data_IF_741477229172
#
_entry.id   IF_741477229172
#
_cell.length_a   1.000
_cell.length_b   1.000
_cell.length_c   1.000
_cell.angle_alpha   90.00
_cell.angle_beta   90.00
_cell.angle_gamma   90.00
#
_symmetry.space_group_name_H-M   'P 1'
#
loop_
_entity.id
_entity.type
_entity.pdbx_description
1 polymer ?
#
# COMPACT_ATOMS: atom_id res chain seq x y z
N UNK A 1 -1.21 -5.49 11.27
CA UNK A 1 -1.72 -5.66 10.02
C UNK A 1 -2.60 -6.46 9.67
N UNK A 2 -3.61 -5.93 8.94
CA UNK A 2 -4.74 -7.27 8.41
C UNK A 2 -4.59 -6.74 6.77
N UNK A 3 -5.11 -7.25 6.12
CA UNK A 3 -5.05 -7.68 4.35
C UNK A 3 -6.53 -7.86 4.20
N UNK A 4 -7.05 -6.96 3.46
CA UNK A 4 -8.75 -7.25 2.63
C UNK A 4 -8.71 -7.27 1.25
N UNK A 5 -9.82 -7.95 1.23
CA UNK A 5 -10.22 -7.73 -0.66
C UNK A 5 -9.77 -9.62 -1.01
N UNK A 6 -9.38 -10.26 0.08
CA UNK A 6 -9.33 -11.59 0.01
C UNK A 6 -7.26 -11.77 -0.18
N UNK A 7 -7.11 -12.82 -0.87
CA UNK A 7 -5.73 -13.17 -0.48
C UNK A 7 -5.12 -13.54 -2.41
N UNK A 8 -6.51 -13.29 -3.37
CA UNK A 8 -5.68 -13.28 -4.17
C UNK A 8 -5.64 -12.03 -5.22
N UNK A 9 -4.16 -11.44 -5.93
CA UNK A 9 -4.34 -9.97 -6.64
C UNK A 9 -4.48 -10.30 -8.01
N UNK A 10 -5.04 -9.38 -8.61
CA UNK A 10 -4.96 -8.93 -9.69
C UNK A 10 -3.68 -8.69 -10.56
N UNK A 11 -2.71 -8.45 -9.58
CA UNK A 11 -1.21 -7.92 -10.26
C UNK A 11 -0.46 -9.01 -9.63
N UNK A 12 1.01 -8.68 -10.76
CA UNK A 12 1.65 -9.93 -10.46
C UNK A 12 3.44 -8.90 -9.95
N UNK A 13 2.98 -8.17 -8.89
CA UNK A 13 4.43 -7.26 -8.41
C UNK A 13 5.51 -8.56 -8.07
N UNK A 14 6.80 -8.48 -8.68
CA UNK A 14 7.51 -9.37 -8.49
C UNK A 14 8.08 -9.89 -7.17
N UNK A 15 8.00 -8.69 -6.20
CA UNK A 15 8.59 -9.22 -4.98
C UNK A 15 7.54 -9.81 -3.95
N UNK A 16 6.51 -9.60 -4.04
CA UNK A 16 5.26 -9.89 -3.59
C UNK A 16 4.89 -11.28 -3.64
N UNK A 17 4.62 -12.13 -2.08
CA UNK A 17 4.18 -13.23 -1.90
C UNK A 17 2.78 -13.97 -2.01
N UNK A 18 1.98 -12.57 -2.33
CA UNK A 18 0.60 -13.10 -2.20
C UNK A 18 0.46 -13.62 -4.12
N UNK A 19 -0.46 -14.33 -3.69
CA UNK A 19 -0.82 -14.75 -5.14
C UNK A 19 -1.32 -14.21 -6.00
N UNK A 20 -0.90 -14.38 -7.75
CA UNK A 20 -1.64 -13.66 -8.71
C UNK A 20 -3.06 -14.72 -9.08
N UNK A 21 -3.84 -14.02 -9.49
CA UNK A 21 -4.85 -14.73 -10.47
C UNK A 21 -6.09 -13.85 -10.31
N UNK A 22 -7.27 -14.62 -10.37
CA UNK A 22 -8.55 -14.23 -10.85
C UNK A 22 -8.87 -14.47 -9.24
N UNK A 23 -9.39 -13.18 -8.38
CA UNK A 23 -9.91 -13.36 -6.91
C UNK A 23 -11.53 -13.74 -6.76
N UNK A 24 -11.57 -14.15 -5.89
CA UNK A 24 -12.87 -14.48 -5.52
C UNK A 24 -13.65 -13.52 -5.36
N UNK A 25 -15.15 -13.31 -5.45
CA UNK A 25 -16.14 -12.64 -5.44
C UNK A 25 -15.97 -12.00 -3.72
N UNK A 26 -16.21 -10.96 -3.50
CA UNK A 26 -15.92 -9.69 -2.20
C UNK A 26 -17.05 -10.32 -1.57
N UNK A 27 -15.82 -10.27 -0.31
CA UNK A 27 -17.15 -11.07 1.28
C UNK A 27 -17.53 -9.53 1.80
N UNK A 28 -18.59 -9.17 1.57
CA UNK A 28 -19.39 -8.19 2.46
C UNK A 28 -19.40 -8.29 3.94
N UNK A 29 -19.24 -8.96 4.62
CA UNK A 29 -18.72 -9.21 6.10
C UNK A 29 -17.47 -9.04 6.36
N UNK A 30 -16.21 -8.61 5.31
CA UNK A 30 -14.71 -8.88 5.63
C UNK A 30 -14.90 -7.79 6.63
N UNK A 31 -15.76 -6.62 5.98
CA UNK A 31 -14.83 -5.20 7.05
C UNK A 31 -15.61 -5.01 9.11
N UNK A 32 -16.93 -6.21 8.71
CA UNK A 32 -17.21 -6.53 10.43
C UNK A 32 -16.16 -7.24 10.92
N UNK A 33 -15.74 -8.23 10.53
CA UNK A 33 -14.75 -9.61 10.33
C UNK A 33 -13.49 -9.14 10.99
N UNK A 34 -13.29 -7.83 10.09
CA UNK A 34 -11.64 -7.12 10.86
C UNK A 34 -12.15 -6.41 11.84
N UNK A 35 -12.96 -5.45 11.76
CA UNK A 35 -13.32 -4.68 13.35
C UNK A 35 -13.18 -5.48 14.51
N UNK A 36 -14.14 -6.63 14.26
CA UNK A 36 -14.12 -7.39 15.44
C UNK A 36 -13.03 -8.47 15.67
N UNK A 37 -12.02 -8.84 14.73
CA UNK A 37 -10.63 -9.00 15.52
C UNK A 37 -9.68 -8.39 15.85
N UNK A 38 -9.59 -6.94 15.43
CA UNK A 38 -9.45 -5.64 15.82
C UNK A 38 -9.55 -5.57 17.36
N UNK A 39 -10.89 -5.40 17.94
CA UNK A 39 -11.27 -5.99 19.11
C UNK A 39 -11.13 -6.89 19.88
N UNK A 40 -10.97 -7.94 19.41
CA UNK A 40 -10.53 -8.78 20.16
C UNK A 40 -8.94 -8.98 20.67
N UNK A 41 -8.39 -8.47 20.03
CA UNK A 41 -6.72 -7.79 20.00
C UNK A 41 -6.45 -7.03 20.57
N UNK A 42 -7.42 -5.79 21.09
CA UNK A 42 -6.95 -4.76 22.21
C UNK A 42 -6.21 -4.36 21.33
N UNK A 43 -5.83 -3.99 20.17
CA UNK A 43 -4.73 -2.75 19.43
C UNK A 43 -5.39 -1.59 19.37
N UNK A 44 -4.15 -0.63 19.56
CA UNK A 44 -4.58 0.47 19.73
C UNK A 44 -4.52 1.37 18.09
N UNK A 45 -3.40 0.62 17.35
CA UNK A 45 -3.23 1.77 16.12
C UNK A 45 -3.46 -0.41 15.38
N UNK A 46 -3.95 0.22 14.42
CA UNK A 46 -4.21 -0.92 13.01
C UNK A 46 -3.85 -0.52 11.45
N UNK A 47 -2.93 -1.06 10.97
CA UNK A 47 -2.56 -0.81 9.67
C UNK A 47 -3.90 -1.67 8.54
N UNK A 48 -4.13 -1.26 7.63
CA UNK A 48 -5.14 -2.16 6.93
C UNK A 48 -4.27 -1.49 5.42
N UNK A 49 -4.60 -3.38 4.75
CA UNK A 49 -3.85 -3.04 3.26
C UNK A 49 -4.57 -4.23 2.92
N UNK A 50 -4.32 -4.24 1.56
CA UNK A 50 -5.44 -4.82 0.47
C UNK A 50 -4.71 -5.94 -0.92
N UNK A 51 -4.98 -6.54 -1.39
CA UNK A 51 -4.72 -6.99 -2.69
C UNK A 51 -5.12 -5.95 -3.64
N UNK A 52 -4.68 -6.02 -4.51
CA UNK A 52 -5.24 -5.22 -6.15
C UNK A 52 -6.52 -6.18 -6.64
N UNK A 53 -7.44 -5.30 -6.81
CA UNK A 53 -8.90 -5.56 -7.23
C UNK A 53 -9.15 -5.00 -8.53
N UNK A 54 -8.22 -5.06 -9.81
CA UNK A 54 -8.72 -4.39 -10.86
C UNK A 54 -9.69 -4.90 -11.56
N UNK A 55 -9.85 -6.19 -11.22
CA UNK A 55 -11.01 -7.04 -11.70
C UNK A 55 -12.76 -5.82 -10.95
N UNK A 56 -12.59 -5.21 -10.39
CA UNK A 56 -14.02 -4.66 -9.72
C UNK A 56 -13.95 -3.18 -10.01
N UNK A 57 -14.95 -2.94 -10.82
CA UNK A 57 -15.69 -1.18 -11.12
C UNK A 57 -15.51 -0.61 -10.33
N UNK A 58 -15.04 -0.54 -8.85
CA UNK A 58 -14.77 0.28 -7.63
C UNK A 58 -13.53 0.58 -7.62
N UNK A 59 -12.59 -1.22 -7.80
CA UNK A 59 -11.16 -1.52 -7.62
C UNK A 59 -11.28 -1.47 -6.35
N UNK A 60 -12.18 -2.37 -5.32
CA UNK A 60 -12.25 -2.66 -4.26
C UNK A 60 -12.75 -1.11 -2.98
N UNK A 61 -12.72 0.25 -3.59
CA UNK A 61 -12.71 1.49 -2.78
C UNK A 61 -13.71 1.33 -1.59
N UNK A 62 -14.69 0.71 -1.99
CA UNK A 62 -16.00 0.27 -1.28
C UNK A 62 -15.96 -0.16 0.13
N UNK A 63 -15.41 -1.51 -0.49
CA UNK A 63 -15.01 -2.42 0.87
C UNK A 63 -14.02 -1.79 1.45
N UNK A 64 -12.90 -1.00 1.14
CA UNK A 64 -12.40 0.23 1.82
C UNK A 64 -12.74 0.97 2.45
N UNK A 65 -13.97 1.62 2.41
CA UNK A 65 -14.49 2.91 3.45
C UNK A 65 -15.38 2.11 4.03
N UNK A 66 -15.72 0.78 3.91
CA UNK A 66 -16.31 0.16 4.89
C UNK A 66 -15.98 -0.12 6.21
N UNK A 67 -14.70 -1.15 5.50
CA UNK A 67 -13.67 -1.46 6.75
C UNK A 67 -13.36 -0.44 7.71
N UNK A 68 -12.74 0.60 7.33
CA UNK A 68 -11.94 2.46 8.27
C UNK A 68 -13.95 2.60 8.74
N UNK A 69 -15.07 2.36 8.49
CA UNK A 69 -16.18 2.94 9.26
C UNK A 69 -16.31 1.55 10.44
N UNK A 70 -16.33 0.24 10.03
CA UNK A 70 -16.64 -0.44 10.73
C UNK A 70 -15.65 -0.81 11.89
N UNK A 71 -14.39 -0.03 11.85
CA UNK A 71 -13.08 -0.28 12.72
C UNK A 71 -13.69 0.66 13.85
N UNK A 72 -13.91 2.00 13.36
CA UNK A 72 -13.92 2.84 14.06
C UNK A 72 -15.42 3.20 14.68
N UNK A 73 -16.53 2.23 14.59
CA UNK A 73 -17.37 1.96 15.22
C UNK A 73 -17.55 1.13 15.92
N UNK A 74 -16.87 0.07 15.89
CA UNK A 74 -16.37 -0.88 17.25
C UNK A 74 -14.86 -0.96 17.76
N UNK A 75 -14.13 0.20 17.46
CA UNK A 75 -13.02 0.35 18.19
C UNK A 75 -12.76 1.79 18.45
N UNK A 76 -13.67 2.86 19.38
CA UNK A 76 -13.51 4.02 19.58
C UNK A 76 -12.11 4.39 19.98
N UNK A 77 -11.94 5.45 19.71
CA UNK A 77 -10.53 5.86 19.47
C UNK A 77 -9.34 5.22 19.24
N UNK A 78 -9.19 4.02 18.41
CA UNK A 78 -8.21 3.62 17.71
C UNK A 78 -7.98 4.84 16.08
N UNK A 79 -6.30 4.46 16.06
CA UNK A 79 -6.26 4.87 14.95
C UNK A 79 -5.83 4.40 13.97
N UNK A 80 -5.55 4.99 12.19
CA UNK A 80 -5.66 3.85 11.35
C UNK A 80 -4.68 4.03 10.62
N UNK A 81 -4.54 3.26 9.88
CA UNK A 81 -3.11 3.34 8.62
C UNK A 81 -3.68 2.82 7.56
N UNK A 82 -3.96 3.21 6.15
CA UNK A 82 -4.11 2.78 4.96
C UNK A 82 -3.13 2.73 3.99
N UNK A 83 -3.02 1.33 4.22
CA UNK A 83 -1.86 1.04 2.61
C UNK A 83 -2.20 1.04 2.09
N UNK A 84 -2.85 1.71 0.83
CA UNK A 84 -4.18 1.60 -0.40
C UNK A 84 -2.64 0.96 -2.02
N UNK A 85 -3.81 0.82 -2.54
CA UNK A 85 -3.37 0.36 -3.74
C UNK A 85 -3.79 2.00 -4.89
N UNK A 86 -3.06 1.71 -5.95
CA UNK A 86 -3.07 3.12 -6.84
C UNK A 86 -4.19 3.37 -7.35
N UNK A 87 -5.38 3.00 -7.51
CA UNK A 87 -6.65 2.47 -7.62
C UNK A 87 -6.89 3.62 -8.97
N UNK A 88 -5.57 3.13 -9.82
CA UNK A 88 -5.44 3.47 -11.17
C UNK A 88 -5.39 5.12 -11.68
N UNK A 89 -4.74 5.60 -10.26
CA UNK A 89 -5.38 7.16 -10.21
C UNK A 89 -6.57 7.81 -10.43
N UNK A 90 -7.57 6.89 -10.34
CA UNK A 90 -9.17 7.19 -10.40
C UNK A 90 -9.52 7.97 -9.08
N UNK A 91 -9.50 9.47 -9.27
CA UNK A 91 -9.77 10.32 -7.93
C UNK A 91 -11.39 9.69 -7.43
N UNK A 92 -12.43 9.14 -7.77
CA UNK A 92 -13.73 8.79 -6.98
C UNK A 92 -13.35 7.68 -6.20
N UNK A 93 -12.47 6.49 -6.75
CA UNK A 93 -11.95 5.25 -5.28
C UNK A 93 -11.49 6.51 -4.24
N UNK A 94 -10.23 6.92 -4.65
CA UNK A 94 -9.15 8.01 -3.83
C UNK A 94 -10.15 8.83 -2.45
N UNK A 95 -11.31 9.41 -3.18
CA UNK A 95 -12.01 10.35 -2.45
C UNK A 95 -13.07 9.39 -1.79
N UNK A 96 -13.05 8.00 -1.34
CA UNK A 96 -14.03 7.22 -0.43
C UNK A 96 -13.41 6.95 0.42
N UNK A 97 -11.81 6.73 0.35
CA UNK A 97 -11.11 6.53 1.39
C UNK A 97 -10.39 7.82 2.24
N UNK A 98 -10.05 9.14 1.67
CA UNK A 98 -10.16 10.19 2.12
C UNK A 98 -11.55 10.61 2.90
N UNK A 99 -12.75 10.23 2.09
CA UNK A 99 -13.69 10.75 3.24
C UNK A 99 -14.05 10.06 4.15
N UNK A 100 -13.86 8.78 4.66
CA UNK A 100 -13.18 8.06 5.73
C UNK A 100 -12.27 8.37 6.90
N UNK A 101 -11.51 9.42 6.28
CA UNK A 101 -10.55 10.20 6.75
C UNK A 101 -9.61 9.18 8.13
N UNK A 102 -9.15 8.57 7.56
CA UNK A 102 -8.09 7.65 8.43
C UNK A 102 -6.83 8.33 9.09
N UNK A 103 -6.24 8.01 9.99
CA UNK A 103 -4.98 9.36 10.60
C UNK A 103 -3.72 9.18 9.39
N UNK A 104 -3.26 8.13 8.82
CA UNK A 104 -2.08 8.08 7.46
C UNK A 104 -3.11 7.47 6.58
N UNK A 105 -2.88 7.93 5.52
CA UNK A 105 -3.04 7.12 3.96
C UNK A 105 -1.58 7.04 3.56
N UNK A 106 -1.16 5.65 3.75
CA UNK A 106 -0.38 5.15 2.73
C UNK A 106 -0.05 4.91 1.29
N UNK A 107 0.71 5.16 0.52
CA UNK A 107 0.77 4.26 -1.08
C UNK A 107 2.39 4.41 -0.90
N UNK A 108 3.03 3.18 -1.26
CA UNK A 108 4.20 3.01 -1.17
C UNK A 108 4.97 2.96 -2.90
N UNK A 109 5.69 3.22 -2.84
CA UNK A 109 6.26 3.86 -4.53
C UNK A 109 6.98 2.12 -4.36
N UNK A 110 7.56 1.76 -3.48
CA UNK A 110 8.19 0.09 -3.70
C UNK A 110 9.64 0.58 -3.97
N UNK A 111 9.81 1.26 -5.41
CA UNK A 111 10.99 1.07 -5.78
C UNK A 111 11.77 2.62 -6.41
N UNK A 112 12.68 2.25 -7.21
CA UNK A 112 12.86 3.62 -7.98
C UNK A 112 12.52 3.66 -9.55
N UNK A 113 12.08 4.85 -9.87
CA UNK A 113 11.38 4.87 -10.97
C UNK A 113 12.56 3.86 -12.16
N UNK A 114 13.07 3.83 -12.73
CA UNK A 114 14.12 2.36 -13.85
C UNK A 114 13.59 1.45 -13.38
N UNK A 115 13.48 0.57 -11.84
CA UNK A 115 13.16 -0.46 -11.77
C UNK A 115 11.71 -0.48 -11.45
N UNK A 116 10.93 0.12 -11.50
CA UNK A 116 9.07 -0.01 -11.16
C UNK A 116 8.83 -1.05 -12.31
N UNK A 117 9.31 -0.88 -13.63
CA UNK A 117 8.33 -1.80 -14.38
C UNK A 117 8.56 -3.11 -14.16
N UNK A 118 10.12 -3.56 -14.08
CA UNK A 118 10.25 -4.80 -13.87
C UNK A 118 9.68 -4.98 -12.33
N UNK A 119 10.05 -4.59 -11.36
CA UNK A 119 9.40 -5.19 -9.86
C UNK A 119 8.26 -5.00 -9.89
N UNK A 120 7.31 -4.00 -10.39
CA UNK A 120 5.59 -3.54 -10.53
C UNK A 120 5.38 -3.25 -11.47
N UNK A 121 5.03 -4.83 -12.28
CA UNK A 121 5.05 -5.03 -13.56
C UNK A 121 3.42 -3.35 -14.04
N UNK A 122 2.52 -3.75 -13.72
CA UNK A 122 1.19 -2.91 -13.91
C UNK A 122 1.34 -1.48 -13.32
N UNK A 123 2.03 -1.50 -12.65
CA UNK A 123 1.96 0.05 -11.60
C UNK A 123 2.90 0.98 -12.25
N UNK A 124 2.74 2.24 -12.01
CA UNK A 124 3.56 3.04 -12.86
C UNK A 124 4.15 4.20 -11.48
N UNK A 125 5.39 4.47 -12.09
CA UNK A 125 5.93 5.24 -10.75
C UNK A 125 5.45 6.61 -10.88
N UNK A 126 4.97 7.14 -11.79
CA UNK A 126 4.40 8.78 -12.04
C UNK A 126 2.90 8.79 -11.30
N UNK A 127 2.35 7.91 -11.92
CA UNK A 127 0.90 7.70 -11.28
C UNK A 127 1.21 7.34 -9.30
N UNK A 128 1.82 6.70 -8.88
CA UNK A 128 2.20 6.87 -7.65
C UNK A 128 2.35 7.80 -6.88
N UNK A 129 3.37 8.90 -7.62
CA UNK A 129 3.62 10.81 -6.99
C UNK A 129 2.08 11.34 -7.32
N UNK A 130 1.34 10.96 -8.49
CA UNK A 130 0.17 11.44 -8.53
C UNK A 130 -0.88 11.56 -7.60
N UNK A 131 -1.40 10.29 -6.87
CA UNK A 131 -1.77 9.55 -5.88
C UNK A 131 -1.13 10.05 -4.96
N UNK A 132 0.03 9.98 -4.44
CA UNK A 132 0.49 10.78 -3.01
C UNK A 132 -0.15 12.16 -3.12
N UNK A 133 0.63 13.22 -4.31
CA UNK A 133 0.11 14.47 -4.56
C UNK A 133 -1.23 14.83 -4.20
N UNK A 134 -2.25 13.92 -4.72
CA UNK A 134 -3.88 14.74 -4.83
C UNK A 134 -4.41 14.17 -3.28
N UNK A 135 -3.56 13.03 -2.58
CA UNK A 135 -3.98 13.11 -1.04
C UNK A 135 -3.80 14.19 -0.23
N UNK A 136 -2.54 14.59 -0.81
CA UNK A 136 -2.01 15.85 -0.25
C UNK A 136 -2.93 17.50 -0.72
N UNK A 137 -3.24 17.00 -1.78
CA UNK A 137 -3.85 18.36 -2.08
C UNK A 137 -5.16 18.42 -1.64
N UNK A 138 -5.84 17.65 -1.52
CA UNK A 138 -7.72 17.35 -1.17
C UNK A 138 -7.52 17.27 0.78
N UNK A 139 -6.10 17.86 1.22
CA UNK A 139 -5.92 17.85 3.04
C UNK A 139 -5.77 16.31 3.55
N UNK A 140 -5.47 15.69 2.88
CA UNK A 140 -4.87 14.69 4.10
C UNK A 140 -4.05 14.80 5.19
N UNK A 141 -4.29 14.45 6.32
CA UNK A 141 -3.57 14.88 7.53
C UNK A 141 -1.95 14.71 7.26
N UNK A 142 -2.10 12.89 7.15
CA UNK A 142 -0.93 12.37 7.04
C UNK A 142 -0.70 11.26 5.74
N UNK A 143 0.34 11.91 5.01
CA UNK A 143 0.83 11.02 3.48
C UNK A 143 1.86 10.18 3.67
N UNK A 144 2.26 8.34 3.69
CA UNK A 144 3.44 7.83 3.98
C UNK A 144 3.24 7.08 2.49
N UNK A 145 5.07 7.12 2.40
CA UNK A 145 5.33 6.04 0.92
C UNK A 145 6.40 5.21 1.62
N UNK A 146 6.52 4.14 1.14
CA UNK A 146 7.59 3.02 1.68
C UNK A 146 8.45 2.81 -0.09
N UNK A 147 9.75 2.71 0.52
CA UNK A 147 10.93 1.61 -0.68
C UNK A 147 11.66 0.86 -0.51
N UNK A 148 11.83 -0.54 -0.56
CA UNK A 148 12.59 -1.50 -0.44
C UNK A 148 14.00 -1.15 -1.12
N UNK A 149 15.10 -1.35 -0.53
CA UNK A 149 16.21 -1.58 -1.03
C UNK A 149 17.08 -3.05 -1.51
N UNK A 150 17.70 -3.07 -2.02
CA UNK A 150 18.04 -4.98 -2.40
C UNK A 150 17.55 -5.17 -3.89
N UNK A 151 16.67 -4.11 -5.19
CA UNK A 151 16.21 -4.58 -6.41
C UNK A 151 17.52 -4.25 -7.45
N UNK A 152 18.81 -3.50 -6.72
CA UNK A 152 19.87 -3.52 -7.53
C UNK A 152 19.55 -2.04 -8.53
N UNK A 153 19.47 -1.16 -7.26
CA UNK A 153 18.94 0.37 -7.56
C UNK A 153 20.42 1.13 -7.41
N UNK A 154 20.68 2.38 -7.46
CA UNK A 154 21.78 3.11 -7.10
C UNK A 154 21.30 4.04 -5.98
N UNK A 155 22.69 4.47 -5.26
CA UNK A 155 22.37 5.84 -4.21
C UNK A 155 21.47 7.23 -4.74
N UNK A 156 21.98 7.16 -5.88
CA UNK A 156 21.85 8.47 -6.53
C UNK A 156 20.24 8.93 -6.83
N UNK A 157 20.18 6.72 -7.43
CA UNK A 157 18.27 6.93 -7.93
C UNK A 157 17.31 6.93 -6.37
N UNK A 158 17.60 6.42 -5.38
CA UNK A 158 17.08 6.16 -4.25
C UNK A 158 17.44 7.77 -3.46
N UNK A 159 18.05 8.61 -3.38
CA UNK A 159 17.94 9.76 -3.20
C UNK A 159 17.22 10.76 -4.35
N UNK A 160 17.26 10.71 -5.66
CA UNK A 160 16.17 11.09 -6.58
C UNK A 160 14.87 10.53 -6.03
N UNK A 161 14.44 8.94 -6.03
CA UNK A 161 13.48 8.80 -5.65
C UNK A 161 12.67 9.60 -4.33
N UNK A 162 13.79 10.14 -3.49
CA UNK A 162 12.98 10.64 -2.09
C UNK A 162 12.83 12.22 -1.90
N UNK A 163 13.75 12.76 -2.97
CA UNK A 163 13.62 13.82 -3.56
C UNK A 163 11.77 14.02 -4.69
N UNK A 164 11.47 13.16 -4.86
CA UNK A 164 10.69 13.01 -5.90
C UNK A 164 9.16 12.90 -4.77
N UNK A 165 9.34 12.23 -4.40
CA UNK A 165 8.22 12.46 -2.70
C UNK A 165 8.16 13.30 -2.21
N UNK A 166 9.13 14.10 -1.71
CA UNK A 166 9.17 15.40 -1.02
C UNK A 166 8.69 16.56 -2.09
N UNK A 167 8.78 16.37 -3.31
CA UNK A 167 8.34 17.47 -4.60
C UNK A 167 6.39 17.15 -4.47
N UNK A 168 5.81 16.23 -3.92
CA UNK A 168 4.66 15.66 -3.61
C UNK A 168 4.03 16.27 -2.26
N UNK A 169 4.77 16.20 -1.18
CA UNK A 169 4.83 16.58 0.10
C UNK A 169 4.04 15.51 0.49
N UNK A 170 5.41 14.15 0.50
CA UNK A 170 4.67 13.28 1.57
C UNK A 170 5.35 13.70 2.76
N UNK A 171 4.14 13.24 3.94
CA UNK A 171 5.39 13.77 5.11
C UNK A 171 5.84 12.78 5.53
N UNK A 172 5.97 11.17 5.58
CA UNK A 172 6.86 10.06 5.93
C UNK A 172 6.93 9.01 4.58
N UNK A 173 8.29 9.21 4.74
CA UNK A 173 9.45 8.08 4.05
C UNK A 173 9.73 6.79 5.04
N UNK A 174 9.58 5.46 4.40
CA UNK A 174 9.69 4.36 4.85
C UNK A 174 10.99 3.93 4.29
N UNK A 175 12.19 3.27 4.29
CA UNK A 175 12.87 2.58 3.77
C UNK A 175 13.59 0.99 4.57
N UNK A 176 13.24 0.36 3.71
CA UNK A 176 12.99 -0.76 4.00
C UNK A 176 14.44 -1.81 3.76
N UNK A 177 14.57 -3.12 3.64
CA UNK A 177 15.80 -3.75 3.07
C UNK A 177 14.40 -4.75 2.50
N UNK A 178 14.75 -5.22 1.42
CA UNK A 178 13.48 -6.20 0.46
C UNK A 178 14.42 -7.46 1.31
N UNK A 179 13.46 -8.20 1.53
CA UNK A 179 13.26 -9.96 2.37
C UNK A 179 12.80 -11.08 1.48
N UNK A 180 13.39 -11.48 0.36
CA UNK A 180 12.45 -12.42 -0.40
C UNK A 180 11.50 -13.18 0.34
N UNK A 181 10.25 -13.50 0.32
CA UNK A 181 8.96 -13.79 1.05
C UNK A 181 9.20 -15.37 1.44
N UNK A 182 9.75 -15.95 0.03
CA UNK A 182 9.70 -17.34 -0.68
C UNK A 182 10.88 -17.60 -1.63
N UNK A 183 11.57 -18.37 -1.85
CA UNK A 183 12.28 -19.11 -2.66
C UNK A 183 11.76 -19.11 -3.69
N UNK A 184 10.35 -19.28 -3.91
CA UNK A 184 9.63 -19.12 -5.61
C UNK A 184 9.22 -17.78 -6.26
N UNK A 185 9.35 -16.51 -5.02
CA UNK A 185 9.34 -15.59 -5.80
C UNK A 185 10.49 -14.92 -6.08
N UNK A 186 9.97 -14.46 -7.63
CA UNK A 186 11.01 -14.78 -8.83
C UNK A 186 12.12 -13.57 -8.35
N UNK A 187 12.22 -12.81 -7.71
CA UNK A 187 13.34 -11.46 -7.27
C UNK A 187 14.36 -12.00 -6.36
N UNK A 188 16.00 -12.32 -7.07
CA UNK A 188 16.37 -13.21 -6.24
C UNK A 188 18.06 -12.38 -5.44
N UNK A 189 17.77 -11.30 -5.85
CA UNK A 189 19.11 -10.38 -5.22
C UNK A 189 19.35 -9.55 -4.22
N UNK A 190 19.08 -10.17 -3.54
CA UNK A 190 19.78 -9.32 -2.15
C UNK A 190 21.24 -9.41 -1.95
N UNK A 191 21.42 -7.93 -2.44
CA UNK A 191 23.13 -7.71 -2.00
C UNK A 191 22.70 -7.52 -0.62
N UNK A 192 23.37 -8.56 0.04
CA UNK A 192 23.56 -8.06 1.44
C UNK A 192 24.53 -6.81 1.47
N UNK A 193 23.73 -5.73 2.25
CA UNK A 193 25.29 -4.80 2.83
C UNK A 193 25.73 -5.56 3.22
N UNK A 194 27.29 -5.48 2.58
CA UNK A 194 28.79 -6.18 3.07
C UNK A 194 28.74 -4.68 4.44
N UNK A 195 28.55 -5.62 5.73
CA UNK A 195 29.22 -4.34 7.00
C UNK A 195 30.53 -4.72 6.48
N UNK A 196 30.66 -3.31 6.09
CA UNK A 196 32.32 -3.10 6.33
C UNK A 196 32.31 -3.16 7.80
N UNK A 197 33.34 -3.94 8.44
CA UNK A 197 33.64 -4.01 9.45
C UNK A 197 34.78 -2.69 9.58
#
# INVERSE_FOLDING_TARGET
TFMILGNICTRSCKFCGVKTGRPLEVDWEEPEKVAKSISVMGIKHAVITSVDRDDLTDMGSIIWAETVKSIRRINPGITLETLIPDFQGIHKHLNRIIDVMPEVISHNIETVKRLTREVRIQARYERSLEVLNYLKSRGVNRTKSGIMLGFGETDAEVIQTIKDLRNVNVDVVTIGQYLQPSKTVSYTHLRAHETFA
#
